data_IF_994619418871
#
_entry.id   IF_994619418871
#
_cell.length_a   1.000
_cell.length_b   1.000
_cell.length_c   1.000
_cell.angle_alpha   90.00
_cell.angle_beta   90.00
_cell.angle_gamma   90.00
#
_symmetry.space_group_name_H-M   'P 1'
#
loop_
_entity.id
_entity.type
_entity.pdbx_description
1 polymer ?
#
# COMPACT_ATOMS: atom_id res chain seq x y z
N UNK A 1 -12.76 -44.02 32.92
CA UNK A 1 -12.09 -42.28 34.16
C UNK A 1 -11.49 -42.17 33.01
N UNK A 2 -12.48 -41.32 31.65
CA UNK A 2 -11.61 -41.23 30.58
C UNK A 2 -11.15 -40.21 30.09
N UNK A 3 -10.09 -39.61 30.37
CA UNK A 3 -9.48 -38.19 30.09
C UNK A 3 -9.66 -37.52 28.06
N UNK A 4 -11.07 -37.23 28.36
CA UNK A 4 -11.43 -36.31 27.14
C UNK A 4 -11.21 -34.84 27.23
N UNK A 5 -10.37 -34.11 28.15
CA UNK A 5 -10.15 -32.96 28.26
C UNK A 5 -9.53 -32.31 27.67
N UNK A 6 -7.70 -33.07 26.97
CA UNK A 6 -6.45 -32.56 26.39
C UNK A 6 -7.01 -32.42 24.63
N UNK A 7 -7.95 -32.94 24.42
CA UNK A 7 -8.87 -33.49 22.65
C UNK A 7 -9.55 -32.12 22.68
N UNK A 8 -10.33 -31.53 23.23
CA UNK A 8 -10.96 -30.68 23.50
C UNK A 8 -10.29 -29.28 22.93
N UNK A 9 -9.39 -29.05 24.10
CA UNK A 9 -8.37 -27.75 24.40
C UNK A 9 -7.76 -27.72 23.12
N UNK A 10 -7.64 -28.59 22.31
CA UNK A 10 -6.45 -28.91 21.03
C UNK A 10 -7.19 -28.34 19.86
N UNK A 11 -8.68 -28.42 19.74
CA UNK A 11 -9.46 -28.19 18.61
C UNK A 11 -10.17 -26.92 18.81
N UNK A 12 -10.13 -26.08 20.14
CA UNK A 12 -10.77 -24.57 20.46
C UNK A 12 -9.09 -23.75 20.16
N UNK A 13 -8.01 -24.88 19.88
CA UNK A 13 -6.83 -23.33 19.35
C UNK A 13 -6.93 -23.32 17.86
N UNK A 14 -7.70 -24.16 17.30
CA UNK A 14 -7.23 -24.67 15.47
C UNK A 14 -8.90 -23.57 15.18
N UNK A 15 -9.69 -23.13 16.16
CA UNK A 15 -10.65 -22.61 15.60
C UNK A 15 -10.28 -20.98 15.64
N UNK A 16 -9.44 -20.35 16.69
CA UNK A 16 -9.33 -18.99 16.67
C UNK A 16 -8.81 -18.66 15.10
N UNK A 17 -9.28 -17.54 14.39
CA UNK A 17 -9.04 -16.84 13.25
C UNK A 17 -7.62 -16.64 13.37
N UNK A 18 -6.79 -17.30 12.38
CA UNK A 18 -5.26 -16.40 12.63
C UNK A 18 -5.18 -15.11 11.68
N UNK A 19 -5.39 -14.25 12.90
CA UNK A 19 -5.35 -12.95 12.36
C UNK A 19 -4.18 -12.78 10.44
N UNK A 20 -5.06 -12.61 9.72
CA UNK A 20 -4.22 -12.48 8.45
C UNK A 20 -2.91 -11.60 8.94
N UNK A 21 -1.86 -12.47 8.43
CA UNK A 21 -0.59 -11.56 8.59
C UNK A 21 -0.41 -10.30 7.34
N UNK A 22 -1.32 -9.38 7.44
CA UNK A 22 -1.09 -8.05 6.19
C UNK A 22 0.56 -8.42 6.10
N UNK A 23 0.33 -8.00 4.64
CA UNK A 23 1.57 -8.09 3.66
C UNK A 23 3.14 -7.86 4.48
N UNK A 24 3.14 -6.88 5.33
CA UNK A 24 4.30 -6.44 5.83
C UNK A 24 5.67 -6.12 5.32
N UNK A 25 6.81 -5.66 6.12
CA UNK A 25 7.88 -4.93 5.16
C UNK A 25 7.95 -6.23 4.07
N UNK A 26 8.27 -7.27 4.25
CA UNK A 26 8.83 -8.63 3.88
C UNK A 26 8.44 -8.90 2.46
N UNK A 27 6.88 -8.36 2.25
CA UNK A 27 6.02 -9.18 1.26
C UNK A 27 6.13 -7.43 0.55
N UNK A 28 6.33 -5.94 0.57
CA UNK A 28 6.80 -5.28 0.47
C UNK A 28 8.22 -5.06 -0.75
N UNK A 29 8.96 -5.74 0.19
CA UNK A 29 10.17 -5.96 -0.56
C UNK A 29 10.11 -7.11 -1.53
N UNK A 30 9.33 -8.03 -1.29
CA UNK A 30 9.39 -9.13 -2.30
C UNK A 30 8.61 -8.45 -3.59
N UNK A 31 7.71 -7.91 -3.32
CA UNK A 31 7.31 -7.32 -4.24
C UNK A 31 7.62 -6.09 -5.64
N UNK A 32 8.07 -5.49 -4.22
CA UNK A 32 9.11 -4.72 -5.62
C UNK A 32 10.22 -4.77 -6.08
N UNK A 33 10.75 -5.98 -5.85
CA UNK A 33 11.77 -6.75 -6.36
C UNK A 33 11.07 -7.81 -7.60
N UNK A 34 10.72 -8.07 -8.03
CA UNK A 34 9.50 -8.73 -8.76
C UNK A 34 9.08 -7.25 -9.66
N UNK A 35 8.51 -6.50 -9.50
CA UNK A 35 7.99 -5.88 -10.14
C UNK A 35 8.81 -5.17 -11.07
N UNK A 36 10.25 -4.93 -10.99
CA UNK A 36 11.35 -4.53 -11.50
C UNK A 36 11.72 -6.03 -12.49
N UNK A 37 11.71 -6.92 -12.21
CA UNK A 37 11.45 -7.90 -13.65
C UNK A 37 10.11 -7.58 -14.57
N UNK A 38 9.41 -7.12 -14.39
CA UNK A 38 7.90 -7.09 -15.32
C UNK A 38 8.28 -5.61 -15.92
N UNK A 39 9.10 -4.61 -15.96
CA UNK A 39 9.28 -3.48 -16.18
C UNK A 39 9.82 -3.71 -17.64
N UNK A 40 9.41 -2.72 -18.72
CA UNK A 40 9.39 -2.45 -20.31
C UNK A 40 10.86 -2.34 -20.02
N UNK A 41 11.87 -2.73 -21.12
CA UNK A 41 13.13 -2.52 -21.35
C UNK A 41 14.17 -1.75 -21.23
N UNK A 42 13.26 -0.35 -21.84
CA UNK A 42 13.53 0.93 -22.17
C UNK A 42 13.99 1.52 -20.78
N UNK A 43 12.73 0.94 -19.68
CA UNK A 43 13.13 1.55 -18.23
C UNK A 43 13.54 0.65 -17.44
N UNK A 44 14.07 -0.64 -17.53
CA UNK A 44 14.38 -1.50 -16.42
C UNK A 44 15.43 -1.49 -16.12
N UNK A 45 16.35 -1.00 -17.08
CA UNK A 45 17.54 -0.78 -16.76
C UNK A 45 17.67 0.22 -15.39
N UNK A 46 16.91 1.38 -15.29
CA UNK A 46 17.22 2.35 -14.22
C UNK A 46 16.83 1.59 -13.01
N UNK A 47 15.78 1.09 -13.07
CA UNK A 47 15.21 0.45 -11.97
C UNK A 47 15.95 -1.05 -11.26
N UNK A 48 17.08 -1.75 -12.12
CA UNK A 48 17.58 -2.72 -11.88
C UNK A 48 18.80 -1.89 -11.21
N UNK A 49 19.71 -1.12 -11.86
CA UNK A 49 20.55 -0.75 -11.17
C UNK A 49 20.32 -0.01 -9.52
N UNK A 50 19.06 0.22 -9.62
CA UNK A 50 18.72 0.60 -8.12
C UNK A 50 18.07 -0.19 -7.23
N UNK A 51 17.52 -1.89 -8.13
CA UNK A 51 16.95 -2.21 -7.00
C UNK A 51 17.07 -2.71 -5.47
N UNK A 52 18.60 -2.33 -4.94
CA UNK A 52 18.66 -2.63 -3.44
C UNK A 52 18.31 -1.01 -2.91
N UNK A 53 18.47 -0.21 -3.59
CA UNK A 53 17.78 1.18 -2.87
C UNK A 53 16.24 1.55 -2.70
N UNK A 54 15.70 0.74 -3.95
CA UNK A 54 14.17 0.48 -3.73
C UNK A 54 13.40 -0.58 -3.02
N UNK A 55 13.99 -1.94 -2.97
CA UNK A 55 13.61 -2.85 -1.74
C UNK A 55 14.21 -2.36 -0.29
N UNK A 56 14.78 -1.15 0.15
CA UNK A 56 15.47 -0.60 0.99
C UNK A 56 14.28 0.63 1.37
N UNK A 57 13.67 1.10 0.70
CA UNK A 57 12.69 2.41 0.87
C UNK A 57 11.41 2.20 0.39
N UNK A 58 11.00 1.31 -0.06
CA UNK A 58 9.46 0.72 -0.09
C UNK A 58 9.09 0.01 1.06
N UNK A 59 9.62 0.55 2.46
CA UNK A 59 9.28 -0.12 3.31
C UNK A 59 8.82 1.68 4.68
N UNK A 60 9.53 2.87 3.87
CA UNK A 60 9.45 3.64 4.32
C UNK A 60 8.38 4.63 4.97
N UNK A 61 7.05 4.17 4.46
CA UNK A 61 5.99 4.76 4.58
C UNK A 61 5.38 3.76 6.05
N UNK A 62 5.72 2.66 6.17
CA UNK A 62 5.51 1.63 7.17
C UNK A 62 6.50 2.08 8.78
N UNK A 63 7.42 2.77 8.41
CA UNK A 63 8.23 3.36 9.34
C UNK A 63 7.89 4.93 9.66
N UNK A 64 7.33 5.63 8.77
CA UNK A 64 6.47 6.62 9.31
C UNK A 64 5.13 6.18 9.96
N UNK A 65 4.62 5.59 9.75
CA UNK A 65 3.43 5.24 10.25
C UNK A 65 3.81 5.20 11.70
N UNK A 66 4.55 4.04 11.68
CA UNK A 66 5.03 3.70 13.71
C UNK A 66 5.72 5.14 14.25
N UNK A 67 5.61 6.21 13.48
CA UNK A 67 6.49 7.64 14.30
C UNK A 67 5.17 8.30 14.41
N UNK A 68 4.33 8.38 13.28
CA UNK A 68 2.97 8.87 13.11
C UNK A 68 2.11 7.73 12.79
N UNK A 69 0.97 7.52 13.51
CA UNK A 69 -0.18 6.78 13.47
C UNK A 69 -0.84 7.88 12.60
N UNK A 70 -1.27 8.55 12.12
CA UNK A 70 -1.87 9.64 11.35
C UNK A 70 -1.80 9.51 10.01
N UNK A 71 -0.46 9.14 9.54
CA UNK A 71 0.03 8.68 8.32
C UNK A 71 -0.74 7.63 7.96
N UNK A 72 -1.02 6.58 8.73
CA UNK A 72 -2.24 5.52 8.05
C UNK A 72 -3.50 5.93 7.36
N UNK A 73 -4.13 6.79 7.79
CA UNK A 73 -4.48 7.44 6.46
C UNK A 73 -4.58 7.46 5.07
N UNK A 74 -2.96 6.96 4.54
CA UNK A 74 -2.34 6.76 3.18
C UNK A 74 -2.12 5.22 2.74
N UNK A 75 -3.02 4.61 3.48
CA UNK A 75 -2.75 3.28 3.41
C UNK A 75 -3.33 1.99 3.15
N UNK A 76 -5.06 3.29 3.46
CA UNK A 76 -5.99 2.14 2.85
C UNK A 76 -7.18 3.07 2.34
N UNK A 77 -8.44 2.20 2.13
CA UNK A 77 -9.66 2.69 1.49
C UNK A 77 -10.47 2.23 2.25
N UNK A 78 -11.64 2.55 2.90
CA UNK A 78 -13.01 1.95 3.27
C UNK A 78 -13.83 2.61 2.47
N UNK A 79 -13.99 1.55 1.09
CA UNK A 79 -14.89 1.56 0.39
C UNK A 79 -16.16 1.45 0.74
N UNK A 80 -16.39 0.46 1.80
CA UNK A 80 -17.54 0.61 2.09
C UNK A 80 -18.47 1.57 2.44
N UNK A 81 -17.50 2.77 2.93
CA UNK A 81 -17.83 3.84 3.33
C UNK A 81 -18.50 4.99 2.43
N UNK A 82 -18.59 4.65 1.05
CA UNK A 82 -18.87 5.12 0.27
C UNK A 82 -20.04 4.45 -0.97
N UNK A 83 -20.23 3.02 -0.70
CA UNK A 83 -21.27 2.41 -0.87
C UNK A 83 -21.11 1.46 -1.33
N UNK A 84 -21.61 0.90 -2.46
CA UNK A 84 -21.70 -0.80 -2.86
C UNK A 84 -20.91 -0.63 -4.25
N UNK A 85 -19.93 -2.34 -4.86
CA UNK A 85 -19.38 -2.74 -5.49
C UNK A 85 -20.55 -2.49 -6.99
N UNK A 86 -19.99 -1.42 -8.24
CA UNK A 86 -18.71 -0.93 -8.39
C UNK A 86 -18.13 0.15 -7.88
N UNK A 87 -19.15 0.98 -6.82
CA UNK A 87 -18.53 2.21 -5.91
C UNK A 87 -18.51 3.39 -6.39
N UNK A 88 -19.49 3.85 -7.92
CA UNK A 88 -19.85 4.67 -8.30
C UNK A 88 -19.84 5.97 -7.86
N UNK A 89 -20.39 5.60 -6.34
CA UNK A 89 -20.78 6.90 -5.85
C UNK A 89 -19.12 7.84 -5.13
N UNK A 90 -18.14 7.20 -5.19
CA UNK A 90 -16.62 7.60 -5.10
C UNK A 90 -15.88 8.35 -5.80
N UNK A 91 -16.10 9.51 -6.27
CA UNK A 91 -15.48 10.22 -7.28
C UNK A 91 -13.66 9.28 -7.48
N UNK A 92 -13.39 9.42 -8.53
CA UNK A 92 -11.84 9.30 -8.43
C UNK A 92 -10.91 10.19 -8.56
N UNK A 93 -11.45 11.60 -9.12
CA UNK A 93 -10.97 12.69 -8.93
C UNK A 93 -10.93 13.31 -7.48
N UNK A 94 -9.75 13.64 -6.61
CA UNK A 94 -9.99 14.12 -5.18
C UNK A 94 -10.14 15.44 -4.83
N UNK A 95 -10.45 16.33 -5.74
CA UNK A 95 -11.32 17.63 -5.44
C UNK A 95 -12.46 17.22 -5.80
N UNK A 96 -12.88 17.05 -6.71
CA UNK A 96 -14.38 16.07 -7.05
C UNK A 96 -15.27 15.39 -5.33
N UNK A 97 -14.20 14.62 -4.97
CA UNK A 97 -14.32 13.51 -3.72
C UNK A 97 -14.47 14.31 -2.63
N UNK A 98 -13.85 15.31 -2.35
CA UNK A 98 -13.50 16.42 -1.55
C UNK A 98 -15.13 17.36 -1.60
N UNK A 99 -15.45 17.85 -2.78
CA UNK A 99 -16.88 18.43 -2.66
C UNK A 99 -17.80 18.00 -2.60
N UNK A 100 -17.92 16.06 -2.43
CA UNK A 100 -19.08 15.33 -2.16
C UNK A 100 -18.88 14.89 -1.25
N UNK A 101 -18.03 15.16 -0.54
CA UNK A 101 -17.46 14.00 1.08
C UNK A 101 -17.21 14.62 1.85
N UNK A 102 -16.60 15.87 1.75
CA UNK A 102 -15.61 16.69 2.33
C UNK A 102 -14.50 15.94 2.86
N UNK A 103 -13.46 17.00 3.36
CA UNK A 103 -12.18 16.40 3.56
C UNK A 103 -11.63 15.62 4.53
N UNK A 104 -12.62 15.67 6.07
CA UNK A 104 -12.24 15.12 7.18
C UNK A 104 -13.19 13.56 6.86
N UNK A 105 -14.19 13.48 6.18
CA UNK A 105 -14.72 11.91 6.09
C UNK A 105 -13.61 11.14 4.95
N UNK A 106 -13.06 11.60 4.09
CA UNK A 106 -11.65 11.60 2.98
C UNK A 106 -10.58 10.46 4.19
N UNK A 107 -10.39 11.67 4.70
CA UNK A 107 -8.92 11.51 5.99
C UNK A 107 -9.03 9.78 6.96
N UNK A 108 -10.45 10.17 7.36
CA UNK A 108 -10.93 8.98 8.17
C UNK A 108 -11.46 7.58 7.42
N UNK A 109 -11.58 7.53 6.36
CA UNK A 109 -11.73 6.56 5.28
C UNK A 109 -10.79 6.17 4.39
N UNK A 110 -9.80 6.84 4.62
CA UNK A 110 -8.33 6.10 3.89
C UNK A 110 -8.56 7.36 2.15
N UNK A 111 -6.83 7.28 2.22
CA UNK A 111 -6.42 8.26 0.99
C UNK A 111 -5.77 7.57 -0.17
N UNK A 112 -5.88 6.23 0.25
CA UNK A 112 -4.95 5.33 -0.76
C UNK A 112 -4.79 5.42 -2.21
N UNK A 113 -5.50 5.53 -2.96
CA UNK A 113 -5.94 5.70 -4.29
C UNK A 113 -5.50 7.07 -4.76
N UNK A 114 -5.85 8.23 -4.11
CA UNK A 114 -5.01 9.37 -4.42
C UNK A 114 -3.38 9.47 -3.92
N UNK A 115 -2.90 8.85 -2.88
CA UNK A 115 -1.46 9.02 -2.94
C UNK A 115 -1.03 8.07 -3.80
N UNK A 116 -1.51 7.02 -4.42
CA UNK A 116 -1.02 6.50 -5.99
C UNK A 116 -1.11 7.21 -6.95
N UNK A 117 -1.57 8.42 -7.18
CA UNK A 117 -1.77 9.27 -8.33
C UNK A 117 -0.44 10.29 -7.78
N UNK A 118 -0.54 10.74 -6.87
CA UNK A 118 0.08 11.82 -6.63
C UNK A 118 1.62 11.22 -6.66
N UNK A 119 2.16 9.90 -5.94
CA UNK A 119 3.63 9.72 -6.28
C UNK A 119 4.19 9.18 -7.90
N UNK A 120 2.85 9.01 -8.48
CA UNK A 120 2.72 8.82 -10.12
C UNK A 120 3.13 9.67 -10.75
N UNK A 121 2.48 10.90 -10.35
CA UNK A 121 2.93 12.45 -10.79
C UNK A 121 4.30 12.94 -10.74
N UNK A 122 4.95 12.72 -9.19
CA UNK A 122 6.16 13.21 -8.63
C UNK A 122 7.25 12.35 -9.73
N UNK A 123 6.76 10.69 -9.72
CA UNK A 123 7.90 9.75 -10.46
C UNK A 123 8.12 10.54 -11.70
N UNK A 124 7.03 11.01 -12.75
CA UNK A 124 6.41 11.25 -13.83
C UNK A 124 7.62 12.45 -14.13
N UNK A 125 7.23 13.69 -12.99
CA UNK A 125 7.88 14.99 -13.45
C UNK A 125 9.76 14.35 -12.89
N UNK A 126 9.86 13.97 -12.05
CA UNK A 126 11.52 13.18 -11.56
C UNK A 126 12.26 12.91 -12.83
N UNK A 127 11.47 12.07 -13.41
CA UNK A 127 11.90 11.47 -14.62
C UNK A 127 12.22 12.68 -15.75
N UNK A 128 10.99 13.41 -16.25
CA UNK A 128 10.99 14.80 -17.02
C UNK A 128 12.07 15.30 -17.06
N UNK A 129 12.57 15.78 -15.62
CA UNK A 129 13.41 17.21 -15.49
C UNK A 129 14.58 16.42 -15.18
N UNK A 130 15.39 14.90 -14.92
CA UNK A 130 16.46 14.79 -14.71
C UNK A 130 17.07 14.41 -13.79
N UNK A 131 15.83 14.22 -12.43
CA UNK A 131 15.79 14.15 -11.28
C UNK A 131 16.03 12.94 -10.39
N UNK A 132 16.96 12.17 -10.89
CA UNK A 132 17.06 10.64 -10.74
C UNK A 132 17.12 10.46 -8.99
N UNK A 133 16.88 11.11 -8.31
CA UNK A 133 17.58 10.18 -6.94
C UNK A 133 16.12 10.88 -6.12
N UNK A 134 15.62 11.77 -7.35
CA UNK A 134 13.97 11.68 -6.48
C UNK A 134 13.03 10.59 -7.53
N UNK A 135 13.35 10.08 -8.36
CA UNK A 135 12.91 9.44 -9.17
C UNK A 135 13.00 7.85 -8.76
N UNK A 136 13.91 7.46 -7.78
CA UNK A 136 14.43 6.26 -7.49
C UNK A 136 13.51 6.59 -6.12
N UNK A 137 13.47 7.14 -5.14
CA UNK A 137 12.72 7.73 -4.09
C UNK A 137 11.44 7.36 -3.92
N UNK A 138 10.56 8.41 -5.01
CA UNK A 138 9.14 8.47 -5.43
C UNK A 138 8.86 7.02 -6.23
N UNK A 139 9.62 6.22 -7.09
CA UNK A 139 9.18 4.90 -7.14
C UNK A 139 9.13 3.85 -6.26
N UNK A 140 10.46 4.01 -4.79
CA UNK A 140 9.94 3.07 -3.87
C UNK A 140 8.83 3.53 -3.47
N UNK A 141 8.33 4.84 -3.09
CA UNK A 141 6.99 5.12 -2.12
C UNK A 141 5.82 4.77 -2.77
N UNK A 142 5.69 5.22 -4.26
CA UNK A 142 4.76 4.68 -5.29
C UNK A 142 4.49 2.88 -5.25
N UNK A 143 4.93 2.29 -5.25
CA UNK A 143 5.26 0.67 -5.55
C UNK A 143 4.97 0.04 -3.54
N UNK A 144 5.22 1.22 -3.35
CA UNK A 144 4.16 0.74 -1.34
C UNK A 144 2.97 0.94 -1.46
N UNK A 145 2.21 1.98 -1.52
CA UNK A 145 0.87 2.31 -1.97
C UNK A 145 0.13 1.55 -2.98
N UNK A 146 1.22 0.83 -4.17
CA UNK A 146 0.38 0.12 -5.13
C UNK A 146 0.19 -1.20 -4.68
N UNK A 147 1.18 -1.54 -3.76
CA UNK A 147 1.26 -2.96 -2.96
C UNK A 147 -0.12 -2.94 -1.98
N UNK A 148 -0.45 -1.78 -0.76
CA UNK A 148 -1.03 -1.86 0.16
C UNK A 148 -2.46 -2.07 -0.61
N UNK A 149 -2.67 -1.54 -2.10
CA UNK A 149 -4.10 -1.60 -2.20
C UNK A 149 -4.35 -3.06 -3.10
N UNK A 150 -3.48 -3.91 -2.77
CA UNK A 150 -3.46 -5.49 -3.03
C UNK A 150 -3.39 -6.09 -1.98
N UNK A 151 -3.40 -5.14 -0.51
CA UNK A 151 -3.74 -5.87 0.72
C UNK A 151 -4.87 -5.98 1.01
N UNK A 152 -5.89 -7.13 1.17
CA UNK A 152 -6.94 -7.11 1.20
C UNK A 152 -7.50 -7.10 3.12
#
# INVERSE_FOLDING_TARGET
MNSITPFVAVAAFAMFPSCAQAWGRNAHRLIINKAVDTLPAEVRLFFEANRGFLAQHVTDPLDAMAKNPAERRNDFVALDKYGHFPFEALPRNYKSAVTKFGKLKLEANGLLPWQIGVYSEKLTEAFRTGKWDEAKLDAAILAHYVAQAHDP
#
